data_IF_845500145470
#
_entry.id   IF_845500145470
#
_cell.length_a   1.000
_cell.length_b   1.000
_cell.length_c   1.000
_cell.angle_alpha   90.00
_cell.angle_beta   90.00
_cell.angle_gamma   90.00
#
_symmetry.space_group_name_H-M   'P 1'
#
loop_
_entity.id
_entity.type
_entity.pdbx_description
1 polymer ?
#
# COMPACT_ATOMS: atom_id res chain seq x y z
N UNK A 1 19.82 4.33 11.13
CA UNK A 1 20.79 4.52 11.25
C UNK A 1 21.44 3.82 12.82
N UNK A 2 20.95 4.12 14.05
CA UNK A 2 21.28 3.67 15.02
C UNK A 2 20.84 1.70 15.18
N UNK A 3 19.75 1.35 14.54
CA UNK A 3 19.36 0.47 14.20
C UNK A 3 20.48 -0.52 13.46
N UNK A 4 21.22 -0.38 12.54
CA UNK A 4 21.64 -1.24 11.59
C UNK A 4 22.68 -1.31 12.06
N UNK A 5 23.24 -0.40 12.72
CA UNK A 5 24.95 -0.08 13.52
C UNK A 5 24.59 -1.44 14.94
N UNK A 6 23.70 -0.96 15.37
CA UNK A 6 23.05 -1.95 16.38
C UNK A 6 23.36 -3.28 16.30
N UNK A 7 22.46 -3.60 15.34
CA UNK A 7 22.36 -5.17 15.03
C UNK A 7 24.03 -5.73 14.44
N UNK A 8 24.92 -5.04 14.05
CA UNK A 8 26.15 -5.16 13.58
C UNK A 8 27.11 -5.33 14.87
N UNK A 9 26.60 -3.98 16.32
CA UNK A 9 27.32 -4.20 17.25
C UNK A 9 27.68 -5.22 18.26
N UNK A 10 26.35 -5.96 18.24
CA UNK A 10 26.46 -6.98 19.07
C UNK A 10 27.37 -8.35 18.41
N UNK A 11 27.70 -8.46 17.57
CA UNK A 11 28.29 -9.59 16.97
C UNK A 11 29.59 -9.33 16.35
N UNK A 12 30.28 -7.77 16.51
CA UNK A 12 31.92 -7.83 16.48
C UNK A 12 32.10 -8.24 18.10
N UNK A 13 33.49 -9.07 17.60
CA UNK A 13 33.87 -8.80 19.37
C UNK A 13 34.49 -7.96 19.29
N UNK A 14 33.89 -6.69 20.47
CA UNK A 14 34.91 -5.51 20.91
C UNK A 14 36.12 -5.72 21.66
N UNK A 15 37.02 -5.81 21.60
CA UNK A 15 38.47 -5.32 22.70
C UNK A 15 38.64 -4.86 23.52
N UNK A 16 37.98 -3.43 23.21
CA UNK A 16 38.08 -2.30 24.33
C UNK A 16 37.19 -1.43 24.23
N UNK A 17 35.60 -1.97 24.28
CA UNK A 17 34.34 -1.20 24.32
C UNK A 17 34.16 -0.35 23.22
N UNK A 18 34.91 -0.48 22.24
CA UNK A 18 34.65 0.62 20.72
C UNK A 18 34.24 -0.25 20.02
N UNK A 19 33.15 -0.09 18.76
CA UNK A 19 32.95 -0.74 17.71
C UNK A 19 34.16 -1.18 16.49
N UNK A 20 34.46 -1.91 16.41
CA UNK A 20 35.62 -1.94 15.48
C UNK A 20 34.84 -2.91 14.47
N UNK A 21 35.08 -2.53 13.01
CA UNK A 21 34.92 -3.60 11.67
C UNK A 21 36.02 -4.04 12.05
N UNK A 22 36.16 -5.25 12.30
CA UNK A 22 37.41 -5.82 12.21
C UNK A 22 38.11 -6.16 10.90
N UNK A 23 39.49 -5.89 10.69
CA UNK A 23 39.55 -6.00 9.33
C UNK A 23 39.70 -7.45 8.98
N UNK A 24 39.73 -8.47 9.55
CA UNK A 24 39.29 -9.70 9.38
C UNK A 24 37.99 -10.15 8.58
N UNK A 25 37.06 -9.32 8.99
CA UNK A 25 35.68 -9.59 8.91
C UNK A 25 35.82 -8.81 6.52
N UNK A 26 36.47 -8.32 6.61
CA UNK A 26 36.91 -7.74 5.20
C UNK A 26 37.52 -8.75 4.44
N UNK A 27 38.80 -9.46 4.99
CA UNK A 27 39.31 -10.67 4.98
C UNK A 27 38.52 -11.55 4.33
N UNK A 28 37.78 -11.94 5.50
CA UNK A 28 36.68 -13.08 5.31
C UNK A 28 35.64 -13.06 4.30
N UNK A 29 35.14 -12.06 4.21
CA UNK A 29 34.21 -11.16 2.94
C UNK A 29 34.80 -11.28 1.54
N UNK A 30 36.03 -11.01 1.50
CA UNK A 30 37.22 -11.63 -0.02
C UNK A 30 37.22 -12.99 -0.10
N UNK A 31 37.27 -14.05 0.92
CA UNK A 31 37.04 -15.47 0.82
C UNK A 31 36.36 -16.07 0.71
N UNK A 32 34.85 -15.46 0.85
CA UNK A 32 33.72 -16.33 -0.35
C UNK A 32 32.57 -16.79 1.06
N UNK A 33 32.92 -16.81 2.90
CA UNK A 33 32.59 -17.20 3.97
C UNK A 33 31.48 -16.40 4.18
N UNK A 34 31.00 -14.89 3.29
CA UNK A 34 29.92 -14.34 3.54
C UNK A 34 29.94 -14.02 1.76
N UNK A 35 29.00 -14.25 1.11
CA UNK A 35 28.63 -14.60 -0.78
C UNK A 35 28.39 -12.99 -0.62
N UNK A 36 27.68 -12.23 0.18
CA UNK A 36 27.09 -11.27 0.06
C UNK A 36 28.03 -9.59 0.66
N UNK A 37 29.31 -10.59 1.00
CA UNK A 37 30.23 -9.10 2.05
C UNK A 37 29.76 -8.82 3.50
N UNK A 38 29.70 -7.45 3.52
CA UNK A 38 29.66 -7.05 5.02
C UNK A 38 27.81 -7.04 4.93
N UNK A 39 27.27 -6.58 3.49
CA UNK A 39 25.99 -6.74 3.73
C UNK A 39 25.37 -8.33 3.67
N UNK A 40 25.48 -8.94 3.47
CA UNK A 40 25.58 -10.26 3.68
C UNK A 40 25.80 -11.02 5.03
N UNK A 41 26.79 -10.23 6.01
CA UNK A 41 26.48 -10.41 7.51
C UNK A 41 25.45 -9.84 8.15
N UNK A 42 25.03 -8.75 7.67
CA UNK A 42 24.08 -8.03 8.16
C UNK A 42 22.62 -8.99 8.41
N UNK A 43 22.61 -9.64 7.08
CA UNK A 43 21.66 -10.66 7.06
C UNK A 43 21.69 -12.00 7.03
N UNK A 44 23.20 -11.94 7.59
CA UNK A 44 22.99 -13.97 8.12
C UNK A 44 22.45 -13.76 9.48
N UNK A 45 22.02 -15.20 9.79
CA UNK A 45 22.11 -15.39 11.03
C UNK A 45 20.59 -15.18 11.80
N UNK A 46 19.48 -14.69 11.06
CA UNK A 46 18.00 -14.28 11.51
C UNK A 46 18.04 -12.91 12.25
N UNK A 47 18.86 -12.37 13.06
CA UNK A 47 19.22 -11.35 14.08
C UNK A 47 18.43 -10.25 14.12
N UNK A 48 18.39 -10.09 12.53
CA UNK A 48 17.37 -8.34 12.01
C UNK A 48 16.40 -8.91 12.10
N UNK A 49 15.72 -9.91 11.81
CA UNK A 49 14.40 -10.40 11.79
C UNK A 49 13.69 -10.82 13.68
N UNK A 50 14.51 -11.17 14.30
CA UNK A 50 14.86 -11.18 15.86
C UNK A 50 14.10 -9.52 16.17
N UNK A 51 15.22 -9.01 15.94
CA UNK A 51 14.91 -7.22 16.37
C UNK A 51 13.57 -6.87 15.67
N UNK A 52 13.16 -7.08 14.57
CA UNK A 52 11.62 -6.57 13.67
C UNK A 52 10.37 -7.49 14.66
N UNK A 53 10.73 -8.65 15.08
CA UNK A 53 9.97 -8.79 16.36
C UNK A 53 9.56 -8.03 17.49
N UNK A 54 10.93 -7.76 17.93
CA UNK A 54 10.76 -7.14 18.79
C UNK A 54 9.87 -5.49 18.66
N UNK A 55 10.63 -4.96 17.84
CA UNK A 55 10.01 -3.70 17.64
C UNK A 55 8.39 -3.36 16.75
N UNK A 56 7.75 -4.82 16.30
CA UNK A 56 6.73 -4.81 16.21
C UNK A 56 5.85 -4.87 17.11
N UNK A 57 6.26 -5.54 18.23
CA UNK A 57 5.86 -5.49 19.47
C UNK A 57 6.02 -4.37 20.08
N UNK A 58 6.78 -3.29 19.97
CA UNK A 58 6.66 -2.45 20.44
C UNK A 58 5.50 -1.27 19.84
N UNK A 59 5.51 -1.38 18.31
CA UNK A 59 4.48 -0.32 17.33
C UNK A 59 3.47 -0.81 18.01
N UNK A 60 2.64 -2.20 18.32
CA UNK A 60 1.66 -2.77 19.24
C UNK A 60 1.16 -2.04 20.19
N UNK A 61 1.99 -1.96 21.38
CA UNK A 61 2.07 -1.31 22.34
C UNK A 61 2.01 0.21 22.61
N UNK A 62 2.33 0.74 21.38
CA UNK A 62 2.31 2.14 21.38
C UNK A 62 1.16 2.57 20.27
N UNK A 63 0.25 1.57 20.11
CA UNK A 63 -0.90 1.78 19.23
C UNK A 63 -0.36 2.13 17.95
N UNK A 64 0.22 2.07 17.41
CA UNK A 64 0.52 2.34 16.02
C UNK A 64 0.18 1.24 14.92
N UNK A 65 0.61 0.12 15.59
CA UNK A 65 0.11 -0.88 14.25
C UNK A 65 -1.24 -1.91 14.93
N UNK A 66 -2.03 -1.01 15.73
CA UNK A 66 -3.15 -1.61 16.52
C UNK A 66 -4.52 -1.80 15.19
N UNK A 67 -4.98 -2.23 15.59
CA UNK A 67 -6.60 -2.22 15.02
C UNK A 67 -7.38 -1.01 14.75
N UNK A 68 -8.50 -0.46 13.92
CA UNK A 68 -8.74 1.11 13.82
C UNK A 68 -10.00 1.10 14.61
N UNK A 69 -10.17 1.75 15.64
CA UNK A 69 -11.08 1.99 16.63
C UNK A 69 -12.03 2.90 15.77
N UNK A 70 -13.38 1.51 15.57
CA UNK A 70 -14.48 2.09 14.35
C UNK A 70 -15.74 3.42 15.95
N UNK A 71 -15.38 3.07 17.00
CA UNK A 71 -16.34 3.55 17.67
C UNK A 71 -17.06 5.22 17.61
N UNK A 72 -15.77 5.91 16.95
CA UNK A 72 -15.97 7.28 16.92
C UNK A 72 -16.27 7.60 15.22
N UNK A 73 -16.00 7.10 14.25
CA UNK A 73 -16.69 6.84 13.18
C UNK A 73 -18.64 7.41 13.15
N UNK A 74 -18.54 8.25 11.85
CA UNK A 74 -20.21 8.35 11.26
C UNK A 74 -20.68 6.88 11.41
N UNK A 75 -21.82 6.82 10.75
CA UNK A 75 -22.62 5.94 10.55
C UNK A 75 -21.99 5.92 8.75
N UNK A 76 -22.55 5.08 8.41
CA UNK A 76 -22.05 4.41 7.13
C UNK A 76 -20.45 4.25 7.04
N UNK A 77 -19.84 5.08 8.41
CA UNK A 77 -18.55 4.51 7.80
C UNK A 77 -18.22 2.95 7.58
N UNK A 78 -17.05 2.65 6.73
CA UNK A 78 -16.66 1.10 7.07
C UNK A 78 -14.96 0.99 7.30
N UNK A 79 -14.80 -0.13 8.02
CA UNK A 79 -13.30 -0.90 8.54
C UNK A 79 -12.96 -2.36 7.56
N UNK A 80 -11.73 -2.48 6.91
CA UNK A 80 -11.48 -3.30 5.96
C UNK A 80 -9.93 -3.39 7.01
N UNK A 81 -9.99 -4.58 7.77
CA UNK A 81 -8.45 -4.64 8.11
C UNK A 81 -8.30 -6.85 7.59
N UNK A 82 -7.04 -6.64 7.38
CA UNK A 82 -6.88 -8.41 6.79
C UNK A 82 -5.21 -8.86 7.22
N UNK A 83 -4.78 -9.82 7.43
CA UNK A 83 -3.35 -10.05 7.38
C UNK A 83 -2.82 -10.19 5.96
N UNK A 84 -2.21 -10.13 5.67
CA UNK A 84 -1.60 -9.88 4.03
C UNK A 84 0.21 -11.21 4.57
N UNK A 85 0.32 -12.04 2.76
CA UNK A 85 1.38 -12.57 3.01
C UNK A 85 2.12 -12.90 1.83
N UNK A 86 3.13 -11.86 1.85
CA UNK A 86 3.63 -11.55 0.26
C UNK A 86 4.19 -13.21 -0.51
N UNK A 87 3.30 -13.03 -1.98
CA UNK A 87 3.91 -13.83 -2.07
C UNK A 87 4.88 -13.82 -3.55
N UNK A 88 5.56 -12.57 -3.41
CA UNK A 88 6.70 -12.21 -4.39
C UNK A 88 7.23 -10.87 -3.35
N UNK A 89 8.41 -10.89 -3.64
CA UNK A 89 9.35 -9.86 -2.84
C UNK A 89 8.79 -8.51 -3.05
N UNK A 90 8.37 -7.52 -2.00
CA UNK A 90 9.01 -6.27 -1.72
C UNK A 90 9.54 -5.08 -1.47
N UNK A 91 10.11 -4.19 -2.71
CA UNK A 91 11.23 -3.27 -2.98
C UNK A 91 10.18 -1.99 -2.80
N UNK A 92 11.03 -1.10 -1.97
CA UNK A 92 11.19 0.25 -2.01
C UNK A 92 11.96 0.86 -1.68
N UNK A 93 12.33 1.42 -2.63
CA UNK A 93 13.87 2.28 -2.28
C UNK A 93 13.86 3.77 -1.28
N UNK A 94 14.73 3.69 -0.12
CA UNK A 94 14.84 4.70 0.80
C UNK A 94 15.91 5.79 0.66
N UNK A 95 15.56 6.92 0.58
CA UNK A 95 16.33 7.99 0.08
C UNK A 95 17.25 8.29 0.85
N UNK A 96 17.28 7.67 1.82
CA UNK A 96 18.67 7.97 3.25
C UNK A 96 19.68 7.67 2.64
N UNK A 97 21.01 8.55 2.45
CA UNK A 97 22.13 8.37 2.67
C UNK A 97 23.21 7.20 2.92
N UNK A 98 22.92 7.31 4.43
CA UNK A 98 23.30 6.60 5.49
C UNK A 98 23.40 5.49 5.72
N UNK A 99 22.28 4.45 4.61
CA UNK A 99 22.67 3.11 5.09
C UNK A 99 23.97 2.26 4.89
N UNK A 100 24.47 1.38 4.98
CA UNK A 100 25.79 0.48 4.67
C UNK A 100 25.36 -0.34 3.53
N UNK A 101 23.72 -0.12 3.21
CA UNK A 101 23.41 -1.41 1.83
C UNK A 101 23.36 0.31 0.84
N UNK A 102 23.77 0.07 -0.44
CA UNK A 102 23.53 0.77 -1.72
C UNK A 102 22.15 0.89 -1.87
N UNK A 103 20.97 -0.01 -1.33
CA UNK A 103 19.75 -0.27 -2.04
C UNK A 103 18.76 -0.52 -0.87
N UNK A 104 19.08 0.20 0.53
CA UNK A 104 18.12 -0.08 1.15
C UNK A 104 16.43 -0.24 1.02
N UNK A 105 15.41 -1.24 1.45
CA UNK A 105 14.17 -1.39 1.50
C UNK A 105 13.81 0.10 2.79
N UNK A 106 12.84 1.04 2.59
CA UNK A 106 12.50 1.74 3.28
C UNK A 106 11.64 1.78 4.53
N UNK A 107 12.26 1.51 5.39
CA UNK A 107 12.23 1.81 6.87
C UNK A 107 11.54 3.02 7.87
N UNK A 108 10.55 2.39 8.73
CA UNK A 108 10.84 3.48 9.44
C UNK A 108 11.78 4.27 10.02
N UNK A 109 11.69 5.26 10.56
CA UNK A 109 12.95 6.02 10.78
C UNK A 109 13.20 6.01 12.69
N UNK A 110 12.22 5.81 13.14
CA UNK A 110 12.27 5.21 14.74
C UNK A 110 12.04 4.15 14.90
N UNK A 111 11.95 3.31 14.74
CA UNK A 111 12.01 1.57 14.68
C UNK A 111 13.03 1.12 13.95
N UNK A 112 13.39 1.42 12.63
CA UNK A 112 13.89 0.74 11.32
C UNK A 112 12.76 -0.05 11.22
N UNK A 113 11.38 -0.69 11.16
CA UNK A 113 11.30 -1.55 10.89
C UNK A 113 10.41 -1.17 8.99
N UNK A 114 10.80 -2.00 8.02
CA UNK A 114 10.52 -1.93 6.66
C UNK A 114 8.80 -1.70 6.89
N UNK A 115 8.43 -0.68 5.77
CA UNK A 115 7.18 -0.33 5.86
C UNK A 115 6.62 0.26 4.81
N UNK A 116 5.48 -0.33 4.02
CA UNK A 116 4.71 0.61 2.96
C UNK A 116 3.85 1.66 4.03
N UNK A 117 3.96 2.78 3.39
CA UNK A 117 3.30 4.33 3.87
C UNK A 117 2.01 3.99 3.30
N UNK A 118 1.10 4.78 4.29
CA UNK A 118 -0.17 5.24 4.02
C UNK A 118 -0.08 5.90 2.39
N UNK A 119 0.44 6.54 2.34
CA UNK A 119 0.40 7.49 0.61
C UNK A 119 1.09 6.33 -0.24
N UNK A 120 1.69 5.79 -0.22
CA UNK A 120 2.02 4.38 -0.94
C UNK A 120 0.80 3.21 -1.12
N UNK A 121 0.07 3.47 -0.26
CA UNK A 121 -0.98 2.37 -0.38
C UNK A 121 -1.86 2.71 -1.22
N UNK A 122 -2.76 4.35 -0.62
CA UNK A 122 -3.33 4.98 -1.71
C UNK A 122 -2.81 5.36 -3.24
N UNK A 123 -1.46 5.78 -3.90
CA UNK A 123 -1.39 5.85 -4.63
C UNK A 123 -1.26 4.90 -5.48
N UNK A 124 -0.88 3.33 -5.14
CA UNK A 124 -1.33 1.99 -6.21
C UNK A 124 -2.51 1.91 -5.82
N UNK A 125 -3.54 2.11 -4.53
CA UNK A 125 -4.70 1.63 -5.25
C UNK A 125 -5.31 2.92 -6.01
N UNK A 126 -5.09 3.84 -6.17
CA UNK A 126 -5.92 5.10 -6.67
C UNK A 126 -5.31 4.82 -8.10
N UNK A 127 -4.13 3.99 -8.41
CA UNK A 127 -3.86 3.85 -10.17
C UNK A 127 -4.61 2.67 -10.65
N UNK A 128 -4.38 1.77 -9.56
CA UNK A 128 -5.15 0.44 -10.05
C UNK A 128 -6.89 0.79 -10.17
N UNK A 129 -7.20 1.20 -9.54
CA UNK A 129 -8.75 1.86 -9.88
C UNK A 129 -8.79 2.68 -11.13
N UNK A 130 -7.86 3.40 -11.36
CA UNK A 130 -7.89 4.04 -12.20
C UNK A 130 -7.55 3.40 -14.04
N UNK A 131 -7.21 2.09 -13.63
CA UNK A 131 -6.92 1.16 -15.10
C UNK A 131 -7.92 0.18 -14.79
N UNK A 132 -8.55 -0.41 -13.84
CA UNK A 132 -9.23 -0.88 -13.91
C UNK A 132 -10.95 -0.96 -14.26
N UNK A 133 -11.44 0.72 -14.04
CA UNK A 133 -12.54 1.15 -13.93
C UNK A 133 -12.38 2.53 -14.81
N UNK A 134 -11.57 3.17 -15.15
CA UNK A 134 -11.32 4.14 -15.93
C UNK A 134 -10.73 4.31 -17.54
N UNK A 135 -9.83 3.40 -17.68
CA UNK A 135 -9.54 2.92 -18.96
C UNK A 135 -10.43 2.15 -20.01
N UNK A 136 -10.71 1.44 -19.05
CA UNK A 136 -11.85 0.54 -20.07
C UNK A 136 -13.28 0.92 -20.49
N UNK A 137 -13.39 2.07 -19.84
CA UNK A 137 -14.52 3.24 -19.91
C UNK A 137 -14.12 4.18 -21.18
N UNK A 138 -12.77 4.75 -21.75
CA UNK A 138 -12.40 6.00 -22.15
C UNK A 138 -13.00 6.40 -23.44
N UNK A 139 -14.13 5.07 -23.74
CA UNK A 139 -14.76 5.34 -25.14
C UNK A 139 -16.25 6.13 -24.92
N UNK A 140 -16.56 6.29 -23.85
CA UNK A 140 -17.63 6.27 -23.09
C UNK A 140 -17.45 7.97 -22.31
N UNK A 141 -17.92 8.71 -22.81
CA UNK A 141 -17.68 9.50 -21.94
C UNK A 141 -18.70 10.50 -20.96
N UNK A 142 -19.64 9.90 -20.87
CA UNK A 142 -20.71 10.30 -19.96
C UNK A 142 -20.69 9.12 -18.53
N UNK A 143 -20.17 7.91 -19.13
CA UNK A 143 -19.93 6.81 -17.90
C UNK A 143 -18.13 6.87 -17.12
N UNK A 144 -17.23 7.56 -18.30
CA UNK A 144 -15.92 7.73 -17.63
C UNK A 144 -16.10 9.62 -16.58
N UNK A 145 -16.85 10.06 -17.14
CA UNK A 145 -17.03 11.13 -15.75
C UNK A 145 -17.55 10.37 -14.81
N UNK A 146 -18.81 9.54 -14.60
CA UNK A 146 -19.77 9.56 -13.39
C UNK A 146 -18.06 8.61 -12.45
N UNK A 147 -17.66 7.18 -13.09
CA UNK A 147 -16.79 6.85 -12.38
C UNK A 147 -15.11 7.62 -12.21
N UNK A 148 -15.08 8.97 -12.62
CA UNK A 148 -13.95 9.76 -12.60
C UNK A 148 -14.44 10.78 -11.24
N UNK A 149 -15.71 11.32 -11.39
CA UNK A 149 -16.01 12.00 -10.39
C UNK A 149 -15.90 11.07 -9.29
N UNK A 150 -16.97 9.98 -8.91
CA UNK A 150 -16.83 8.93 -7.84
C UNK A 150 -15.03 8.97 -7.40
N UNK A 151 -14.65 8.55 -7.97
CA UNK A 151 -12.79 8.29 -7.98
C UNK A 151 -12.31 9.21 -7.48
N UNK A 152 -12.35 10.46 -7.61
CA UNK A 152 -12.10 12.52 -6.86
C UNK A 152 -12.90 12.35 -5.60
N UNK A 153 -13.77 11.43 -5.32
CA UNK A 153 -14.31 11.66 -4.18
C UNK A 153 -13.91 10.27 -2.95
N UNK A 154 -13.84 9.54 -3.56
CA UNK A 154 -12.56 8.32 -3.19
C UNK A 154 -11.55 8.70 -2.20
N UNK A 155 -10.95 9.43 -3.30
CA UNK A 155 -9.19 9.75 -3.51
C UNK A 155 -8.58 11.24 -3.28
N UNK A 156 -9.86 11.92 -3.26
CA UNK A 156 -9.22 13.51 -3.10
C UNK A 156 -9.03 14.17 -4.47
N UNK A 157 -8.87 15.07 -4.84
CA UNK A 157 -8.60 16.06 -5.76
C UNK A 157 -7.08 15.41 -6.69
N UNK A 158 -7.22 15.21 -8.16
CA UNK A 158 -5.97 14.68 -8.59
C UNK A 158 -4.97 15.66 -8.79
N UNK A 159 -3.95 14.95 -8.81
CA UNK A 159 -2.60 15.15 -8.68
C UNK A 159 -2.81 16.36 -10.27
N UNK A 160 -2.27 17.17 -10.04
CA UNK A 160 -2.01 18.78 -11.50
C UNK A 160 -3.30 18.95 -11.41
N UNK A 161 -4.46 19.30 -10.79
CA UNK A 161 -5.70 19.65 -10.72
C UNK A 161 -5.57 21.22 -10.94
N UNK A 162 -6.06 21.51 -11.58
CA UNK A 162 -5.96 23.57 -12.29
C UNK A 162 -4.81 23.78 -12.74
N UNK A 163 -3.77 23.13 -12.50
CA UNK A 163 -2.33 23.07 -13.72
C UNK A 163 -2.62 22.10 -15.06
N UNK A 164 -3.37 21.29 -15.03
CA UNK A 164 -3.44 20.41 -16.19
C UNK A 164 -2.24 19.33 -16.16
N UNK A 165 -1.90 19.04 -15.23
CA UNK A 165 -0.35 17.97 -15.17
C UNK A 165 -0.78 16.89 -14.65
N UNK A 166 0.45 15.88 -14.42
CA UNK A 166 0.12 14.11 -13.58
C UNK A 166 -1.04 13.90 -14.01
N UNK A 167 -1.97 13.27 -13.26
CA UNK A 167 -3.11 12.44 -13.71
C UNK A 167 -3.87 12.77 -14.34
N UNK A 168 -4.64 14.39 -14.18
CA UNK A 168 -5.40 15.10 -14.35
C UNK A 168 -4.84 15.17 -16.01
N UNK A 169 -3.99 15.22 -16.36
CA UNK A 169 -3.18 15.73 -17.91
C UNK A 169 -3.88 14.42 -18.50
N UNK A 170 -3.53 13.15 -18.02
CA UNK A 170 -3.48 12.05 -18.11
C UNK A 170 -5.03 11.39 -18.54
N UNK A 171 -5.91 11.52 -17.87
CA UNK A 171 -7.49 11.18 -17.49
C UNK A 171 -7.79 12.73 -18.82
N UNK A 172 -7.63 13.42 -18.52
CA UNK A 172 -8.10 14.49 -19.52
C UNK A 172 -7.36 14.23 -21.60
N UNK A 173 -6.70 13.38 -21.56
CA UNK A 173 -5.98 13.13 -22.53
C UNK A 173 -6.41 11.29 -22.85
N UNK A 174 -7.07 10.91 -22.16
CA UNK A 174 -7.53 9.53 -22.27
C UNK A 174 -9.21 9.57 -22.88
N UNK A 175 -9.55 10.27 -21.77
CA UNK A 175 -11.56 10.57 -22.49
C UNK A 175 -11.05 12.35 -22.61
N UNK A 176 -10.96 13.06 -23.65
CA UNK A 176 -10.68 14.49 -23.55
C UNK A 176 -12.36 14.58 -23.67
N UNK A 177 -13.33 14.07 -24.33
CA UNK A 177 -14.39 14.40 -24.33
C UNK A 177 -15.37 14.47 -22.72
N UNK A 178 -14.72 14.00 -22.07
CA UNK A 178 -15.22 14.08 -20.59
C UNK A 178 -14.50 15.07 -19.62
N UNK A 179 -13.45 16.28 -20.36
CA UNK A 179 -13.28 17.09 -19.31
C UNK A 179 -13.96 18.23 -19.25
N UNK A 180 -14.63 18.40 -19.89
CA UNK A 180 -15.49 19.87 -19.58
C UNK A 180 -17.11 19.86 -18.57
N UNK A 181 -17.18 18.43 -18.79
CA UNK A 181 -18.54 17.64 -18.00
C UNK A 181 -17.68 17.21 -16.31
N UNK A 182 -17.14 16.49 -16.44
CA UNK A 182 -16.31 16.77 -14.78
C UNK A 182 -15.95 17.93 -14.54
N UNK A 183 -15.39 19.14 -14.99
CA UNK A 183 -15.53 20.38 -14.10
C UNK A 183 -16.85 20.91 -14.38
N UNK A 184 -17.42 20.66 -14.87
CA UNK A 184 -18.68 21.06 -14.24
C UNK A 184 -19.55 20.77 -13.05
N UNK A 185 -19.64 19.06 -13.33
CA UNK A 185 -19.98 18.12 -11.92
C UNK A 185 -19.38 19.05 -11.16
N UNK A 186 -18.02 18.91 -10.63
CA UNK A 186 -16.91 19.19 -9.69
C UNK A 186 -17.37 20.51 -9.06
N UNK A 187 -18.05 21.73 -10.12
CA UNK A 187 -18.03 23.01 -9.89
C UNK A 187 -19.76 23.12 -9.34
N UNK A 188 -20.66 22.14 -9.54
CA UNK A 188 -21.68 21.91 -9.33
C UNK A 188 -21.74 21.33 -7.65
N UNK A 189 -20.99 20.35 -7.41
CA UNK A 189 -21.30 19.61 -6.16
C UNK A 189 -20.67 20.47 -5.17
N UNK A 190 -19.50 20.88 -5.51
CA UNK A 190 -18.70 21.84 -4.18
C UNK A 190 -19.21 23.35 -4.59
N UNK A 191 -19.65 23.82 -5.28
CA UNK A 191 -20.56 25.10 -5.26
C UNK A 191 -19.38 25.81 -5.84
N UNK A 192 -18.82 25.88 -6.68
CA UNK A 192 -17.52 26.77 -7.15
C UNK A 192 -18.04 27.37 -8.34
N UNK A 193 -17.07 28.43 -8.56
CA UNK A 193 -16.87 29.59 -9.59
C UNK A 193 -16.07 28.52 -10.45
N UNK A 194 -15.19 28.06 -10.49
CA UNK A 194 -14.14 27.94 -10.95
C UNK A 194 -13.99 26.31 -10.44
N UNK A 195 -13.92 25.10 -11.46
CA UNK A 195 -13.70 23.87 -11.09
C UNK A 195 -12.08 24.31 -10.22
N UNK A 196 -10.81 24.73 -10.73
CA UNK A 196 -9.83 24.45 -10.13
C UNK A 196 -9.60 24.77 -9.15
N UNK A 197 -10.55 25.73 -8.57
CA UNK A 197 -10.70 25.70 -6.73
C UNK A 197 -11.33 24.73 -6.11
N UNK A 198 -11.49 23.72 -6.73
CA UNK A 198 -12.00 22.61 -6.16
C UNK A 198 -11.08 21.58 -5.53
N UNK A 199 -10.52 22.23 -4.11
CA UNK A 199 -9.66 21.38 -3.61
C UNK A 199 -10.20 20.23 -2.27
N UNK A 200 -10.44 18.64 -2.60
CA UNK A 200 -11.07 17.96 -2.44
C UNK A 200 -10.34 16.95 -1.05
N UNK A 201 -10.98 16.40 0.24
CA UNK A 201 -9.76 15.62 0.76
C UNK A 201 -10.80 14.15 0.48
N UNK A 202 -10.33 13.12 0.35
CA UNK A 202 -10.80 12.03 -0.35
C UNK A 202 -11.43 11.13 0.94
N UNK A 203 -12.45 10.28 0.80
CA UNK A 203 -13.05 9.80 1.96
C UNK A 203 -12.84 8.28 2.22
N UNK A 204 -11.39 7.89 1.74
CA UNK A 204 -10.47 6.59 2.18
C UNK A 204 -8.95 7.19 2.68
N UNK A 205 -8.91 6.38 3.71
CA UNK A 205 -8.30 6.51 4.94
C UNK A 205 -7.08 5.45 5.31
N UNK A 206 -5.86 5.41 4.71
CA UNK A 206 -5.04 4.78 4.52
C UNK A 206 -4.12 4.58 6.01
N UNK A 207 -3.78 3.43 5.69
CA UNK A 207 -2.65 3.24 7.15
C UNK A 207 -1.60 2.88 6.73
N UNK A 208 -0.54 2.92 7.39
CA UNK A 208 1.07 2.29 7.14
C UNK A 208 0.95 0.73 7.61
N UNK A 209 1.17 -0.42 6.68
CA UNK A 209 1.45 -1.89 6.69
C UNK A 209 3.20 -1.91 7.12
N UNK A 210 3.63 -2.45 8.56
CA UNK A 210 4.86 -3.10 8.79
C UNK A 210 5.21 -4.20 8.02
N UNK A 211 6.40 -5.03 8.12
CA UNK A 211 6.46 -6.04 7.68
C UNK A 211 7.42 -6.68 8.31
N UNK A 212 7.80 -8.18 9.40
CA UNK A 212 8.27 -8.77 9.54
C UNK A 212 9.48 -9.20 9.67
N UNK A 213 9.35 -9.31 8.17
CA UNK A 213 10.99 -9.88 7.74
C UNK A 213 11.67 -8.69 6.89
N UNK A 214 12.80 -8.89 6.62
CA UNK A 214 13.32 -8.41 6.05
C UNK A 214 15.10 -9.31 5.27
N UNK A 215 15.66 -9.38 3.97
CA UNK A 215 16.08 -9.70 3.26
C UNK A 215 16.61 -9.32 2.03
N UNK A 216 18.18 -10.13 1.41
CA UNK A 216 18.51 -9.27 0.39
C UNK A 216 18.38 -10.08 -0.88
N UNK A 217 18.52 -8.99 -1.92
CA UNK A 217 18.65 -10.06 -3.37
C UNK A 217 19.78 -9.22 -4.57
N UNK A 218 19.71 -9.89 -4.75
CA UNK A 218 20.90 -9.74 -6.05
C UNK A 218 20.25 -9.93 -7.46
N UNK A 219 20.19 -8.15 -7.82
CA UNK A 219 19.51 -8.49 -9.69
C UNK A 219 20.79 -8.63 -10.11
N UNK A 220 20.85 -9.25 -10.92
CA UNK A 220 22.48 -9.26 -12.10
C UNK A 220 21.77 -8.18 -13.39
N UNK A 221 22.23 -7.36 -14.05
CA UNK A 221 21.54 -6.50 -15.23
C UNK A 221 22.47 -7.78 -16.78
N UNK A 222 21.81 -7.59 -16.94
CA UNK A 222 22.39 -7.72 -18.57
C UNK A 222 22.23 -7.25 -19.56
N UNK A 223 23.39 -6.86 -20.49
CA UNK A 223 23.55 -6.21 -21.52
C UNK A 223 22.76 -7.04 -23.00
N UNK A 224 22.05 -6.24 -23.56
CA UNK A 224 20.88 -6.64 -24.25
C UNK A 224 21.29 -6.82 -25.58
N UNK A 225 23.05 -6.12 -25.70
CA UNK A 225 23.82 -6.46 -26.90
C UNK A 225 24.48 -8.19 -27.21
N UNK A 226 25.53 -7.94 -25.92
CA UNK A 226 26.18 -9.01 -25.36
C UNK A 226 25.78 -10.42 -24.69
N UNK A 227 24.20 -10.01 -24.25
CA UNK A 227 23.99 -10.74 -23.25
C UNK A 227 24.82 -11.29 -21.94
N UNK A 228 25.95 -10.88 -21.78
CA UNK A 228 26.44 -10.96 -20.86
C UNK A 228 25.88 -9.81 -19.42
N UNK A 229 26.38 -10.75 -17.96
CA UNK A 229 26.33 -10.27 -17.41
C UNK A 229 26.64 -8.68 -16.83
N UNK A 230 26.41 -7.57 -16.32
CA UNK A 230 26.93 -6.63 -15.61
C UNK A 230 27.37 -6.85 -14.54
N UNK A 231 27.73 -5.97 -13.24
CA UNK A 231 27.94 -6.21 -12.39
C UNK A 231 26.80 -6.19 -11.35
N UNK A 232 26.34 -7.36 -10.52
CA UNK A 232 25.32 -7.79 -9.78
C UNK A 232 25.33 -6.18 -8.52
N UNK A 233 23.99 -6.41 -8.67
CA UNK A 233 23.14 -5.05 -7.62
C UNK A 233 22.10 -5.77 -6.75
N UNK A 234 23.15 -5.58 -5.46
CA UNK A 234 22.08 -5.79 -4.04
C UNK A 234 21.32 -4.81 -3.75
N UNK A 235 20.27 -5.42 -3.35
CA UNK A 235 18.75 -4.73 -3.34
C UNK A 235 18.53 -5.47 -1.59
N UNK A 236 18.10 -4.59 -1.01
CA UNK A 236 17.44 -5.08 0.97
C UNK A 236 15.84 -4.99 0.44
N UNK A 237 15.16 -5.89 0.61
CA UNK A 237 13.59 -6.49 0.29
C UNK A 237 13.10 -7.08 1.28
N UNK A 238 11.53 -7.02 1.63
CA UNK A 238 10.74 -7.61 2.47
C UNK A 238 10.67 -8.89 1.23
N UNK A 239 11.35 -10.25 1.73
CA UNK A 239 10.92 -11.38 1.17
C UNK A 239 9.77 -11.81 0.99
N UNK A 240 9.14 -12.89 0.24
CA UNK A 240 8.06 -13.53 0.25
C UNK A 240 7.81 -14.34 1.25
N UNK A 241 7.06 -14.61 1.75
CA UNK A 241 6.62 -15.02 3.01
C UNK A 241 6.48 -14.02 4.35
N UNK A 242 6.61 -12.66 3.85
CA UNK A 242 6.77 -11.81 4.83
C UNK A 242 5.05 -11.48 5.45
N UNK A 243 4.96 -11.24 6.44
CA UNK A 243 3.47 -10.42 6.49
C UNK A 243 3.39 -9.28 7.33
N UNK A 244 2.10 -8.92 7.05
CA UNK A 244 1.51 -7.05 7.88
C UNK A 244 0.55 -7.74 7.57
N UNK A 245 -0.03 -6.44 7.58
CA UNK A 245 -1.73 -5.87 8.04
C UNK A 245 -2.09 -5.15 7.61
N UNK A 246 -2.93 -4.76 6.28
CA UNK A 246 -3.60 -4.38 5.33
C UNK A 246 -4.51 -3.56 6.19
N UNK A 247 -4.61 -2.45 6.49
CA UNK A 247 -5.54 -1.68 6.82
C UNK A 247 -6.33 -0.26 5.98
N UNK A 248 -7.64 -0.22 6.12
CA UNK A 248 -8.31 0.89 5.57
C UNK A 248 -9.43 0.95 6.16
N UNK A 249 -9.92 2.57 6.02
CA UNK A 249 -10.74 3.28 6.93
C UNK A 249 -11.92 4.18 5.12
N UNK A 250 -13.04 3.94 5.38
CA UNK A 250 -13.95 5.15 4.78
C UNK A 250 -14.62 5.93 5.39
N UNK A 251 -14.46 6.95 5.34
CA UNK A 251 -15.56 8.24 5.96
C UNK A 251 -16.63 8.62 5.16
N UNK A 252 -17.78 8.54 4.96
CA UNK A 252 -18.78 9.01 3.91
C UNK A 252 -19.54 10.33 4.09
N UNK A 253 -18.30 11.73 3.83
CA UNK A 253 -18.36 12.83 4.44
C UNK A 253 -19.06 13.39 3.18
N UNK A 254 -19.22 12.74 2.39
CA UNK A 254 -20.32 13.67 0.87
C UNK A 254 -21.62 13.49 1.23
N UNK A 255 -21.57 11.85 1.68
CA UNK A 255 -22.97 11.69 1.28
C UNK A 255 -23.65 11.76 3.03
N UNK A 256 -23.41 12.18 3.75
CA UNK A 256 -23.79 12.94 5.28
C UNK A 256 -24.57 13.55 4.78
N UNK A 257 -26.19 13.45 5.43
CA UNK A 257 -27.07 14.48 5.16
C UNK A 257 -28.02 13.85 4.24
N UNK A 258 -27.96 12.78 3.32
CA UNK A 258 -28.32 12.21 2.59
C UNK A 258 -29.68 11.39 3.48
N UNK A 259 -30.62 11.10 2.84
CA UNK A 259 -31.73 9.95 2.87
C UNK A 259 -31.08 8.47 3.79
N UNK A 260 -31.35 7.87 4.72
CA UNK A 260 -30.68 6.93 5.20
C UNK A 260 -30.22 5.75 4.23
N UNK A 261 -31.07 5.07 3.47
CA UNK A 261 -30.86 4.18 2.25
C UNK A 261 -30.01 4.92 1.45
N UNK A 262 -30.57 6.11 1.11
CA UNK A 262 -29.52 6.22 -0.21
C UNK A 262 -27.81 6.35 0.62
N UNK A 263 -27.83 6.87 1.59
CA UNK A 263 -25.95 7.06 1.92
C UNK A 263 -25.72 5.17 2.04
N UNK A 264 -26.78 4.55 2.29
CA UNK A 264 -26.27 3.03 2.63
C UNK A 264 -25.88 2.54 1.48
N UNK A 265 -27.29 2.76 0.07
CA UNK A 265 -26.52 2.26 -1.51
C UNK A 265 -25.12 3.14 -1.87
N UNK A 266 -25.04 4.06 -1.52
CA UNK A 266 -23.87 4.54 -1.85
C UNK A 266 -22.04 3.91 -1.54
N UNK A 267 -22.57 4.11 0.05
CA UNK A 267 -21.38 3.20 0.59
C UNK A 267 -21.19 1.90 0.52
N UNK A 268 -22.33 1.39 -0.22
CA UNK A 268 -21.85 -0.32 -0.33
C UNK A 268 -21.44 -0.87 -1.69
N UNK A 269 -21.75 0.54 -2.92
CA UNK A 269 -21.29 0.64 -4.65
C UNK A 269 -19.67 1.31 -4.19
N UNK A 270 -19.47 2.12 -3.22
CA UNK A 270 -17.68 2.66 -3.20
C UNK A 270 -17.16 1.26 -2.22
N UNK A 271 -17.76 0.49 -1.97
CA UNK A 271 -16.97 -0.85 -0.70
C UNK A 271 -16.65 -1.54 -2.05
N UNK A 272 -17.58 -1.82 -2.96
CA UNK A 272 -17.87 -2.90 -3.82
C UNK A 272 -16.41 -2.32 -4.94
N UNK A 273 -16.50 -0.99 -5.24
CA UNK A 273 -15.53 -0.93 -6.40
C UNK A 273 -14.02 -0.98 -5.27
N UNK A 274 -14.17 -0.27 -3.94
CA UNK A 274 -12.47 -0.59 -3.98
C UNK A 274 -12.68 -1.40 -3.24
N UNK A 275 -12.93 -2.63 -3.10
CA UNK A 275 -12.59 -4.47 -2.94
C UNK A 275 -12.28 -4.92 -4.10
N UNK A 276 -12.70 -4.60 -5.38
CA UNK A 276 -12.23 -4.91 -6.60
C UNK A 276 -10.67 -4.50 -6.93
N UNK A 277 -11.10 -2.81 -6.83
CA UNK A 277 -9.59 -2.27 -7.10
C UNK A 277 -8.52 -2.89 -5.72
N UNK A 278 -8.89 -3.10 -4.65
CA UNK A 278 -7.68 -4.09 -3.19
C UNK A 278 -7.51 -5.30 -4.32
N UNK A 279 -8.51 -5.88 -4.18
CA UNK A 279 -7.78 -7.16 -5.08
C UNK A 279 -7.28 -7.36 -6.18
N UNK A 280 -7.20 -6.04 -7.04
CA UNK A 280 -6.80 -6.22 -8.45
C UNK A 280 -5.29 -5.35 -8.23
N UNK A 281 -5.12 -4.31 -7.38
CA UNK A 281 -3.81 -4.19 -7.24
C UNK A 281 -3.16 -5.29 -6.12
N UNK A 282 -3.44 -6.12 -5.02
CA UNK A 282 -2.65 -7.26 -4.32
C UNK A 282 -2.10 -7.88 -5.04
N UNK A 283 -3.31 -8.70 -6.27
CA UNK A 283 -3.05 -10.28 -6.56
C UNK A 283 -2.56 -9.81 -8.06
N UNK A 284 -3.11 -8.96 -9.03
CA UNK A 284 -2.50 -8.55 -10.98
C UNK A 284 -2.11 -7.85 -10.76
N UNK A 285 -1.64 -6.21 -10.16
CA UNK A 285 -0.81 -5.14 -10.49
C UNK A 285 0.39 -5.22 -9.80
N UNK A 286 0.42 -5.49 -8.49
CA UNK A 286 1.60 -5.42 -7.61
C UNK A 286 1.60 -3.76 -6.90
N UNK A 287 2.17 -3.93 -5.97
CA UNK A 287 2.62 -2.23 -5.08
C UNK A 287 3.60 -2.23 -4.71
N UNK A 288 4.72 -2.81 -5.14
CA UNK A 288 6.41 -2.87 -5.13
C UNK A 288 6.92 -1.82 -6.17
N UNK A 289 7.97 -1.60 -6.33
CA UNK A 289 9.27 -1.31 -7.23
C UNK A 289 9.28 -2.84 -8.39
N UNK A 290 9.40 -2.47 -9.18
CA UNK A 290 9.54 -3.64 -10.45
C UNK A 290 8.41 -4.52 -10.60
N UNK A 291 7.21 -4.01 -10.56
CA UNK A 291 6.08 -4.09 -10.43
C UNK A 291 5.74 -5.53 -12.07
N UNK A 292 6.43 -5.01 -13.06
CA UNK A 292 6.25 -5.82 -14.15
C UNK A 292 7.22 -7.08 -13.90
N UNK A 293 8.01 -7.41 -12.97
CA UNK A 293 8.92 -8.54 -12.65
C UNK A 293 7.87 -9.53 -11.67
N UNK A 294 6.33 -8.83 -11.25
CA UNK A 294 5.32 -9.02 -10.64
C UNK A 294 5.83 -9.26 -8.80
N UNK A 295 6.59 -8.17 -8.71
CA UNK A 295 7.03 -7.81 -7.06
C UNK A 295 5.95 -7.21 -6.63
N UNK A 296 5.91 -7.44 -5.38
CA UNK A 296 4.49 -6.82 -4.32
C UNK A 296 2.98 -7.56 -4.85
N UNK A 297 3.32 -8.59 -4.72
CA UNK A 297 2.00 -9.22 -4.55
C UNK A 297 1.49 -10.64 -3.18
N UNK A 298 0.57 -10.62 -3.06
CA UNK A 298 0.25 -11.26 -1.72
C UNK A 298 -0.48 -12.66 -2.61
N UNK A 299 -0.83 -13.60 -1.45
CA UNK A 299 -0.85 -15.16 -1.45
C UNK A 299 -2.59 -14.41 -1.09
N UNK A 300 -3.15 -15.22 -2.19
CA UNK A 300 -4.76 -14.60 -1.68
C UNK A 300 -5.53 -15.81 -1.10
N UNK A 301 -5.20 -15.64 0.59
CA UNK A 301 -5.49 -16.45 1.57
C UNK A 301 -5.29 -16.28 2.65
N UNK A 302 -5.16 -15.73 4.24
CA UNK A 302 -5.13 -15.87 5.34
C UNK A 302 -6.05 -16.32 6.58
N UNK A 303 -5.82 -15.93 7.86
CA UNK A 303 -6.40 -16.61 8.96
C UNK A 303 -7.83 -15.76 9.39
N UNK A 304 -8.80 -16.24 8.76
CA UNK A 304 -10.69 -15.57 8.67
C UNK A 304 -10.72 -14.76 10.17
N UNK A 305 -9.89 -15.54 11.14
CA UNK A 305 -9.68 -14.69 12.32
C UNK A 305 -9.68 -13.52 12.42
N UNK A 306 -8.61 -12.99 11.57
CA UNK A 306 -7.92 -12.07 11.96
C UNK A 306 -7.91 -10.69 10.76
N UNK A 307 -8.92 -11.07 10.28
CA UNK A 307 -9.42 -9.99 9.40
C UNK A 307 -10.71 -9.58 9.93
N UNK A 308 -11.21 -8.33 9.37
CA UNK A 308 -12.66 -7.50 9.58
C UNK A 308 -13.31 -6.68 8.50
N UNK A 309 -14.06 -6.74 8.64
CA UNK A 309 -15.18 -6.26 7.60
C UNK A 309 -16.14 -5.57 8.40
N UNK A 310 -16.58 -3.98 8.69
CA UNK A 310 -17.72 -3.76 8.97
C UNK A 310 -18.21 -2.44 8.26
N UNK A 311 -19.92 -2.63 8.43
CA UNK A 311 -20.44 -0.60 7.83
C UNK A 311 -20.88 -0.65 9.25
N UNK A 312 -20.32 0.52 9.87
CA UNK A 312 -20.86 1.28 11.19
C UNK A 312 -22.81 1.37 11.12
N UNK A 313 -23.01 0.68 11.66
CA UNK A 313 -24.52 1.54 11.90
C UNK A 313 -25.14 0.44 10.45
N UNK A 314 -24.86 0.02 9.50
CA UNK A 314 -25.78 -0.55 9.02
C UNK A 314 -25.38 -1.92 8.35
N UNK A 315 -24.06 -2.93 8.85
CA UNK A 315 -24.12 -4.26 8.97
C UNK A 315 -22.95 -4.23 10.07
N UNK A 316 -22.60 -5.52 10.86
CA UNK A 316 -22.51 -6.22 11.96
C UNK A 316 -20.83 -6.29 10.88
N UNK A 317 -19.40 -6.65 12.05
CA UNK A 317 -18.58 -7.07 11.83
C UNK A 317 -18.87 -8.72 11.26
N UNK A 318 -17.92 -8.71 9.88
CA UNK A 318 -17.73 -9.94 8.90
C UNK A 318 -16.54 -10.03 9.08
N UNK A 319 -16.08 -11.83 8.78
CA UNK A 319 -14.58 -12.44 8.66
C UNK A 319 -14.36 -13.16 7.87
N UNK A 320 -13.49 -12.75 7.14
CA UNK A 320 -13.17 -13.20 5.67
C UNK A 320 -12.05 -13.95 5.48
N UNK A 321 -11.77 -14.90 4.87
CA UNK A 321 -10.50 -16.25 4.42
C UNK A 321 -9.84 -15.07 2.91
N UNK A 322 -10.26 -14.81 2.11
CA UNK A 322 -9.83 -14.76 0.95
C UNK A 322 -10.76 -13.55 0.52
N UNK A 323 -10.34 -13.36 -0.91
CA UNK A 323 -11.25 -12.45 -1.75
C UNK A 323 -12.32 -12.46 -2.21
N UNK A 324 -12.50 -13.94 -2.56
CA UNK A 324 -13.92 -14.36 -2.86
C UNK A 324 -14.81 -14.21 -2.14
N UNK A 325 -14.40 -14.77 -0.25
CA UNK A 325 -15.80 -14.56 0.63
C UNK A 325 -15.50 -12.98 0.80
N UNK A 326 -14.86 -12.28 0.79
CA UNK A 326 -14.97 -10.53 0.76
C UNK A 326 -15.85 -10.35 0.16
N UNK A 327 -15.79 -10.91 -1.30
CA UNK A 327 -16.83 -9.77 -2.52
C UNK A 327 -18.53 -10.43 -2.04
N UNK A 328 -18.12 -11.77 -1.99
CA UNK A 328 -19.55 -12.66 -1.55
C UNK A 328 -20.15 -11.90 -0.69
N UNK A 329 -19.68 -11.84 0.98
CA UNK A 329 -20.56 -10.93 1.87
C UNK A 329 -20.46 -9.42 1.08
N UNK A 330 -20.10 -8.63 0.41
CA UNK A 330 -20.32 -7.29 0.04
C UNK A 330 -21.81 -7.50 -1.20
N UNK A 331 -21.68 -8.30 -2.15
CA UNK A 331 -22.81 -8.78 -3.13
C UNK A 331 -23.78 -9.18 -2.36
N UNK A 332 -24.34 -9.98 -1.35
CA UNK A 332 -25.20 -10.45 0.04
C UNK A 332 -25.66 -8.90 0.62
N UNK A 333 -25.05 -8.40 1.02
CA UNK A 333 -25.18 -7.14 1.38
C UNK A 333 -26.16 -5.72 0.52
N UNK A 334 -25.41 -5.72 -0.81
CA UNK A 334 -26.40 -5.35 -2.34
C UNK A 334 -27.36 -5.68 -2.26
N UNK A 335 -27.59 -6.99 -2.16
CA UNK A 335 -28.79 -7.73 -2.81
C UNK A 335 -30.21 -7.58 -1.84
N UNK A 336 -29.80 -7.26 -0.52
CA UNK A 336 -30.60 -6.66 0.96
C UNK A 336 -30.72 -5.60 0.30
N UNK A 337 -30.10 -4.75 -0.03
CA UNK A 337 -30.60 -3.52 -0.09
C UNK A 337 -31.20 -3.39 -0.84
N UNK A 338 -31.27 -3.47 -2.19
CA UNK A 338 -32.31 -3.40 -3.73
C UNK A 338 -33.48 -4.36 -3.22
N UNK A 339 -33.85 -4.98 -2.45
CA UNK A 339 -35.09 -5.53 -1.91
C UNK A 339 -35.32 -4.84 -0.87
N UNK A 340 -36.05 -3.58 -0.39
CA UNK A 340 -35.57 -2.91 0.78
C UNK A 340 -35.73 -1.49 0.03
N UNK A 341 -35.92 -1.64 -1.03
CA UNK A 341 -36.02 -0.07 -2.13
C UNK A 341 -37.24 -0.29 -2.74
#
# INVERSE_FOLDING_TARGET
>A
MLTTAYAVKDKLPDRRGRPKIDPDVYARVGEGEYPMGLKGLIHSNGNYNDYLQCKLSELSLLGINSSINSSFLPKGSWVLEFPITLAKPFMSKDDISFYIIENPVRKDRVFGVPFISAMAWKGNLRWTMMKVFLEPNADNPDKFVQIRFRHTLLFGTEKGWGETKGWTEYLDKLCPDAKNNMRIMLKEKFNKRDAKDVHTQGMLYFYPTFWDKIDMIVINPHDRKTRTGRNPIYFEVVPAGAKGIFRLAYIPFYWLGLPEEEVKEKVIEDLKDVIVGVREMMLTYGFSAKKSSGFGMIEDGWNKGKSRLEVKGFYDLQKFGNFEELEEIVEAWRDKSERHA
#
